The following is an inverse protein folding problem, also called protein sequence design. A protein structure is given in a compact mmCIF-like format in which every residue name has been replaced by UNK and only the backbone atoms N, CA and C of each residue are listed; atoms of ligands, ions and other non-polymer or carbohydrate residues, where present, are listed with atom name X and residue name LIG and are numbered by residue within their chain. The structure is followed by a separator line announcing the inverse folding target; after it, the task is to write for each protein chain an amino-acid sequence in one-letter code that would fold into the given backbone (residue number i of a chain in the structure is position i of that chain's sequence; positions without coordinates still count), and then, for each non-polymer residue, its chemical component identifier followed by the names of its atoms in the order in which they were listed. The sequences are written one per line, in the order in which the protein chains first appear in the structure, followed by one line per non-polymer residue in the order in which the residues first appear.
data_IF_624852166590
#
_entry.id   IF_624852166590
#
_cell.length_a   1.000
_cell.length_b   1.000
_cell.length_c   1.000
_cell.angle_alpha   90.00
_cell.angle_beta   90.00
_cell.angle_gamma   90.00
#
_symmetry.space_group_name_H-M   'P 1'
#
loop_
_entity.id
_entity.type
_entity.pdbx_description
1 polymer ?
#
# COMPACT_ATOMS: atom_id res chain seq x y z
N UNK A 1 9.17 46.23 22.08
CA UNK A 1 8.03 44.73 21.51
C UNK A 1 8.67 44.25 20.07
N UNK A 2 8.90 43.45 19.71
CA UNK A 2 9.10 42.77 18.54
C UNK A 2 8.00 42.10 17.81
N UNK A 3 7.95 42.73 17.27
CA UNK A 3 6.29 41.41 16.33
C UNK A 3 6.92 40.69 15.25
N UNK A 4 6.79 39.08 16.16
CA UNK A 4 7.31 37.77 15.56
C UNK A 4 6.10 37.18 15.16
N UNK A 5 5.06 37.90 14.64
CA UNK A 5 3.98 37.58 14.38
C UNK A 5 4.02 36.58 13.18
N UNK A 6 4.57 35.57 12.96
CA UNK A 6 4.53 34.88 11.98
C UNK A 6 6.21 33.88 11.14
N UNK A 7 7.13 33.94 11.64
CA UNK A 7 8.23 33.82 11.34
C UNK A 7 9.07 32.60 11.24
N UNK A 8 8.20 31.72 12.26
CA UNK A 8 8.47 30.63 13.06
C UNK A 8 7.58 29.55 13.04
N UNK A 9 7.03 29.71 12.14
CA UNK A 9 6.02 28.63 11.54
C UNK A 9 6.64 27.84 10.73
N UNK A 10 7.57 27.00 11.36
CA UNK A 10 8.49 25.81 10.12
C UNK A 10 7.18 24.67 9.88
N UNK A 11 6.64 25.33 8.72
CA UNK A 11 5.74 23.96 7.95
C UNK A 11 6.79 22.66 8.18
N UNK A 12 5.83 21.59 8.57
CA UNK A 12 6.53 20.45 8.78
C UNK A 12 7.52 20.09 7.14
N UNK A 13 8.47 19.85 7.06
CA UNK A 13 8.78 19.68 5.78
C UNK A 13 8.89 18.03 5.86
N UNK A 14 7.73 17.41 5.43
CA UNK A 14 7.73 16.16 5.07
C UNK A 14 6.85 15.23 6.45
N UNK A 15 5.81 14.89 5.95
CA UNK A 15 5.20 14.03 7.00
C UNK A 15 6.28 12.93 6.16
N UNK A 16 7.24 12.12 6.36
CA UNK A 16 7.65 10.88 6.08
C UNK A 16 6.64 9.82 6.88
N UNK A 17 6.30 8.87 6.03
CA UNK A 17 5.12 8.09 6.34
C UNK A 17 5.77 7.16 7.68
N UNK A 18 5.36 7.04 8.73
CA UNK A 18 5.98 6.38 10.05
C UNK A 18 5.81 4.55 10.03
N UNK A 19 7.19 4.21 10.19
CA UNK A 19 7.31 2.81 10.37
C UNK A 19 6.18 2.37 11.57
N UNK A 20 5.50 1.04 11.38
CA UNK A 20 4.42 0.92 11.75
C UNK A 20 3.42 1.35 12.02
N UNK A 21 3.12 2.04 11.21
CA UNK A 21 1.58 3.04 11.50
C UNK A 21 0.61 2.36 10.49
N UNK A 22 -0.47 2.18 10.46
CA UNK A 22 -1.49 2.03 9.73
C UNK A 22 -2.25 3.27 8.80
N UNK A 23 -2.16 3.21 7.61
CA UNK A 23 -3.01 4.40 6.72
C UNK A 23 -4.07 4.15 6.02
N UNK A 24 -5.04 5.04 5.68
CA UNK A 24 -5.48 4.51 4.50
C UNK A 24 -5.58 4.94 3.09
N UNK A 25 -5.57 3.98 2.48
CA UNK A 25 -5.00 4.47 0.92
C UNK A 25 -5.83 3.63 -0.08
N UNK A 26 -5.88 4.15 -1.13
CA UNK A 26 -6.57 3.79 -2.23
C UNK A 26 -5.50 2.46 -3.19
N UNK A 27 -5.99 1.96 -4.20
CA UNK A 27 -5.21 0.99 -4.95
C UNK A 27 -5.16 1.90 -6.07
N UNK A 28 -3.75 2.57 -6.76
CA UNK A 28 -3.50 3.17 -7.62
C UNK A 28 -3.44 2.51 -9.36
N UNK A 29 -2.73 1.37 -8.94
CA UNK A 29 -2.22 0.37 -9.92
C UNK A 29 -1.39 -0.37 -9.46
N UNK A 30 -1.45 -2.17 -10.64
CA UNK A 30 -1.10 -2.99 -10.46
C UNK A 30 -0.03 -3.35 -11.48
N UNK A 31 1.26 -3.45 -11.17
CA UNK A 31 2.39 -3.90 -12.95
C UNK A 31 2.41 -5.24 -12.29
N UNK A 32 2.63 -6.32 -13.12
CA UNK A 32 3.03 -7.65 -13.70
C UNK A 32 4.54 -7.20 -14.09
N UNK A 33 5.49 -7.94 -13.34
CA UNK A 33 7.16 -7.50 -13.84
C UNK A 33 7.08 -8.51 -14.44
N UNK A 34 7.92 -9.44 -14.94
CA UNK A 34 8.24 -10.83 -15.54
C UNK A 34 9.74 -10.43 -15.46
N UNK A 35 10.64 -11.26 -14.91
CA UNK A 35 12.45 -11.16 -15.07
C UNK A 35 12.95 -12.32 -14.68
N UNK A 36 13.60 -13.06 -15.97
CA UNK A 36 14.19 -14.34 -15.55
C UNK A 36 13.26 -15.29 -14.90
N UNK A 37 11.85 -15.49 -15.63
CA UNK A 37 11.08 -16.52 -15.04
C UNK A 37 10.44 -15.90 -13.31
N UNK A 38 10.86 -14.63 -12.79
CA UNK A 38 10.11 -14.51 -11.37
C UNK A 38 9.63 -13.51 -11.88
N UNK A 39 8.10 -14.00 -11.25
CA UNK A 39 6.79 -12.84 -11.91
C UNK A 39 6.42 -12.54 -10.50
N UNK A 40 6.45 -11.41 -10.79
CA UNK A 40 6.25 -10.45 -9.46
C UNK A 40 4.82 -9.65 -9.65
N UNK A 41 3.70 -9.30 -8.81
CA UNK A 41 2.70 -8.15 -8.78
C UNK A 41 3.15 -7.22 -7.96
N UNK A 42 3.42 -5.71 -8.66
CA UNK A 42 3.64 -4.80 -7.94
C UNK A 42 2.32 -4.10 -7.16
N UNK A 43 1.27 -3.92 -6.16
CA UNK A 43 0.73 -3.17 -6.24
C UNK A 43 1.09 -1.65 -5.46
N UNK A 44 0.78 -0.19 -6.25
CA UNK A 44 0.90 0.58 -5.78
C UNK A 44 -0.14 0.84 -5.02
N UNK A 45 -0.01 1.87 -3.47
CA UNK A 45 -1.24 2.27 -3.00
C UNK A 45 -1.10 4.05 -2.88
N UNK A 46 -1.76 4.55 -2.67
CA UNK A 46 -2.04 6.05 -2.91
C UNK A 46 -2.40 6.46 -1.19
N UNK A 47 -1.50 7.17 -0.49
CA UNK A 47 -1.75 7.93 0.40
C UNK A 47 -2.08 9.35 -0.07
N UNK A 48 -3.37 10.01 0.97
CA UNK A 48 -3.48 11.41 1.01
C UNK A 48 -2.84 11.58 2.66
N UNK A 49 -2.10 12.67 2.58
CA UNK A 49 -2.20 12.90 4.66
C UNK A 49 -1.92 14.14 3.80
N UNK A 50 -2.68 15.67 4.81
CA UNK A 50 -2.34 17.04 4.96
C UNK A 50 -2.37 17.61 4.07
N UNK A 51 -2.69 17.45 2.21
CA UNK A 51 -2.50 17.51 1.14
C UNK A 51 -1.86 16.84 0.56
N UNK A 52 -0.53 15.88 0.96
CA UNK A 52 0.17 15.36 -0.04
C UNK A 52 -0.25 13.93 -0.69
N UNK A 53 0.57 13.92 -1.77
CA UNK A 53 -0.07 12.41 -2.17
C UNK A 53 1.68 11.83 -2.04
N UNK A 54 1.25 10.40 -1.72
CA UNK A 54 2.94 9.30 -1.35
C UNK A 54 2.16 8.21 -1.97
N UNK A 55 3.10 7.33 -2.52
CA UNK A 55 2.88 6.28 -3.09
C UNK A 55 4.09 5.37 -2.87
N UNK A 56 3.23 4.53 -2.23
CA UNK A 56 4.11 2.94 -1.44
C UNK A 56 3.55 2.03 -2.40
N UNK A 57 4.40 0.95 -1.91
CA UNK A 57 4.49 -0.62 -3.09
C UNK A 57 4.44 -1.69 -2.17
N UNK A 58 3.45 -2.86 -2.52
CA UNK A 58 3.97 -4.31 -1.92
C UNK A 58 4.26 -4.69 -3.50
N UNK A 59 5.12 -5.87 -3.52
CA UNK A 59 5.45 -6.78 -4.63
C UNK A 59 5.64 -8.13 -4.05
N UNK A 60 4.79 -8.59 -4.69
CA UNK A 60 4.21 -10.63 -3.92
C UNK A 60 4.46 -11.28 -5.29
N UNK A 61 5.06 -12.33 -5.03
CA UNK A 61 5.51 -12.91 -5.92
C UNK A 61 4.80 -13.76 -6.51
N UNK A 62 4.50 -14.60 -7.86
CA UNK A 62 3.58 -15.10 -8.14
C UNK A 62 3.87 -16.47 -7.28
N UNK A 63 5.18 -17.38 -7.22
CA UNK A 63 5.25 -18.37 -6.38
C UNK A 63 5.86 -18.08 -5.31
N UNK A 64 5.42 -18.92 -4.01
CA UNK A 64 5.33 -18.69 -2.68
C UNK A 64 7.13 -18.90 -2.43
N UNK A 65 7.31 -18.06 -1.29
CA UNK A 65 8.48 -18.11 -0.64
C UNK A 65 8.79 -18.49 0.39
N UNK A 66 10.07 -18.79 1.90
CA UNK A 66 9.72 -19.09 2.70
C UNK A 66 9.74 -17.68 3.98
N UNK A 67 9.57 -16.59 3.16
CA UNK A 67 9.00 -15.47 3.82
C UNK A 67 7.58 -14.69 2.98
N UNK A 68 7.32 -15.17 1.84
CA UNK A 68 6.37 -14.57 1.49
C UNK A 68 5.32 -15.71 1.38
N UNK A 69 3.95 -15.23 1.15
CA UNK A 69 3.08 -15.68 0.01
C UNK A 69 3.33 -16.03 -1.24
N UNK A 70 2.53 -17.16 -1.91
CA UNK A 70 2.02 -16.87 -3.64
C UNK A 70 1.17 -15.43 -3.50
N UNK A 71 0.99 -15.06 -5.05
CA UNK A 71 0.38 -14.32 -4.91
C UNK A 71 -1.49 -14.61 -4.36
N UNK A 72 -1.70 -16.13 -5.63
CA UNK A 72 -2.86 -16.71 -5.11
C UNK A 72 -3.52 -16.79 -4.04
N UNK A 73 -2.26 -17.24 -2.98
CA UNK A 73 -2.75 -17.14 -1.34
C UNK A 73 -2.68 -15.51 -0.48
N UNK A 74 -1.99 -14.49 -1.01
CA UNK A 74 -2.06 -13.35 -0.65
C UNK A 74 -3.51 -12.69 -0.91
N UNK A 75 -3.76 -12.87 -2.23
CA UNK A 75 -4.70 -12.60 -2.84
C UNK A 75 -6.13 -12.85 -1.82
N UNK A 76 -6.25 -14.22 -1.24
CA UNK A 76 -7.25 -14.69 -0.47
C UNK A 76 -7.23 -14.21 0.80
N UNK A 77 -6.09 -13.85 1.32
CA UNK A 77 -5.69 -13.91 2.98
C UNK A 77 -6.33 -12.05 3.48
N UNK A 78 -5.60 -11.17 2.07
CA UNK A 78 -5.64 -9.71 2.14
C UNK A 78 -6.97 -9.24 1.53
N UNK A 79 -7.68 -9.44 1.01
CA UNK A 79 -8.09 -8.59 0.02
C UNK A 79 -9.83 -9.43 -0.35
N UNK A 80 -10.56 -8.46 -0.90
CA UNK A 80 -11.85 -8.85 -1.81
C UNK A 80 -11.37 -9.29 -2.94
N UNK A 81 -9.55 -9.27 -3.41
CA UNK A 81 -9.70 -9.53 -4.69
C UNK A 81 -10.37 -10.95 -5.23
N UNK A 82 -10.74 -11.45 -6.32
CA UNK A 82 -10.66 -12.89 -6.91
C UNK A 82 -9.67 -13.60 -6.62
N UNK A 83 -9.36 -14.59 -6.28
CA UNK A 83 -8.66 -15.66 -5.78
C UNK A 83 -8.19 -16.31 -7.83
N UNK A 84 -8.95 -15.73 -8.29
CA UNK A 84 -8.52 -16.54 -10.24
C UNK A 84 -8.35 -15.27 -10.86
N UNK A 85 -7.59 -14.26 -10.13
CA UNK A 85 -7.18 -12.80 -10.67
C UNK A 85 -7.40 -12.73 -12.28
N UNK A 86 -8.06 -12.34 -12.86
CA UNK A 86 -7.83 -12.26 -14.43
C UNK A 86 -7.60 -10.79 -14.87
N UNK A 87 -8.22 -9.92 -14.02
CA UNK A 87 -7.69 -8.19 -13.85
C UNK A 87 -7.89 -7.50 -12.76
N UNK A 88 -7.49 -6.51 -12.33
CA UNK A 88 -6.92 -5.69 -11.34
C UNK A 88 -8.04 -4.26 -11.36
N UNK A 89 -8.45 -4.09 -12.36
CA UNK A 89 -9.33 -2.64 -12.74
C UNK A 89 -10.76 -2.72 -11.53
N UNK A 90 -11.44 -3.92 -11.57
CA UNK A 90 -12.23 -3.49 -10.71
C UNK A 90 -11.83 -3.41 -9.07
N UNK A 91 -10.84 -3.27 -8.87
CA UNK A 91 -9.86 -2.93 -7.61
C UNK A 91 -9.26 -1.64 -7.42
N UNK A 92 -9.01 -1.22 -8.58
CA UNK A 92 -8.34 0.13 -8.86
C UNK A 92 -9.49 1.31 -8.03
N UNK A 93 -9.31 2.58 -7.19
CA UNK A 93 -9.34 3.46 -6.61
C UNK A 93 -10.44 2.61 -5.30
N UNK A 94 -10.06 1.52 -4.75
CA UNK A 94 -11.11 0.64 -3.60
C UNK A 94 -9.70 0.78 -2.64
N UNK A 95 -10.13 1.22 -1.24
CA UNK A 95 -9.58 1.77 -0.04
C UNK A 95 -9.42 0.45 0.99
N UNK A 96 -8.01 0.84 1.04
CA UNK A 96 -7.60 -0.40 2.15
C UNK A 96 -6.95 0.09 3.44
N UNK A 97 -7.14 -0.59 4.24
CA UNK A 97 -5.94 -0.31 5.23
C UNK A 97 -4.70 -0.91 5.14
N UNK A 98 -3.27 -0.34 4.80
CA UNK A 98 -2.21 -0.52 5.15
C UNK A 98 -1.44 -0.35 6.34
N UNK A 99 -0.82 -1.80 6.30
CA UNK A 99 0.31 -1.26 7.33
C UNK A 99 1.98 -1.07 6.58
N UNK A 100 2.44 -0.06 7.24
CA UNK A 100 3.57 0.40 6.48
C UNK A 100 5.26 -0.23 7.07
N UNK A 101 5.69 -0.98 6.55
CA UNK A 101 7.06 -0.91 6.89
C UNK A 101 8.02 -0.38 6.60
N UNK A 102 9.39 0.03 6.72
CA UNK A 102 10.31 0.43 6.10
C UNK A 102 11.53 -0.59 5.75
N UNK A 103 12.57 -0.22 5.18
CA UNK A 103 13.75 -0.78 5.18
C UNK A 103 14.86 -0.06 4.06
N UNK A 104 15.93 -0.16 4.57
CA UNK A 104 16.90 0.70 3.93
C UNK A 104 16.36 2.26 3.97
N UNK A 105 15.45 3.15 4.52
CA UNK A 105 14.83 4.82 4.28
C UNK A 105 14.00 4.50 3.56
N UNK A 106 13.11 3.21 2.62
CA UNK A 106 12.33 3.34 1.94
C UNK A 106 11.62 2.74 2.41
N UNK A 107 9.84 3.46 2.54
CA UNK A 107 8.60 2.94 3.03
C UNK A 107 8.46 1.71 1.77
N UNK A 108 7.64 0.93 2.47
CA UNK A 108 6.57 -0.49 1.38
C UNK A 108 5.67 -0.56 2.82
N UNK A 109 4.39 -1.24 1.90
CA UNK A 109 3.42 -1.65 2.20
C UNK A 109 3.77 -3.00 2.85
N UNK A 110 3.64 -3.28 4.17
CA UNK A 110 4.37 -4.71 5.06
C UNK A 110 3.05 -5.37 4.89
N UNK A 111 1.42 -4.95 5.16
CA UNK A 111 0.20 -5.76 5.35
C UNK A 111 -0.67 -5.37 4.64
N UNK A 112 -1.50 -5.76 3.97
CA UNK A 112 -2.56 -4.88 3.37
C UNK A 112 -3.94 -5.97 4.44
N UNK A 113 -5.11 -4.50 4.62
CA UNK A 113 -6.57 -5.06 4.74
C UNK A 113 -7.77 -4.12 3.72
N UNK A 114 -8.59 -5.00 3.68
CA UNK A 114 -10.09 -4.24 3.09
C UNK A 114 -10.82 -3.38 4.08
N UNK A 115 -10.77 -1.83 3.66
CA UNK A 115 -11.70 -1.02 4.24
C UNK A 115 -13.01 -0.88 4.53
N UNK A 116 -13.91 -1.43 3.72
CA UNK A 116 -15.33 -1.74 2.95
C UNK A 116 -15.54 -3.14 3.07
N UNK A 117 -16.25 -3.60 4.12
CA UNK A 117 -16.46 -4.48 4.64
C UNK A 117 -16.49 -6.25 4.06
N UNK A 118 -16.13 -7.26 4.76
CA UNK A 118 -16.92 -8.66 3.73
C UNK A 118 -18.22 -8.95 3.15
N UNK A 119 -17.79 -8.63 1.96
CA UNK A 119 -18.73 -9.23 0.79
C UNK A 119 -19.20 -10.99 1.01
N UNK A 120 -19.36 -11.61 2.19
CA UNK A 120 -20.40 -13.16 1.86
C UNK A 120 -19.61 -14.07 2.97
N UNK A 121 -20.27 -14.22 4.28
CA UNK A 121 -21.42 -14.53 4.36
C UNK A 121 -21.36 -15.12 5.78
N UNK A 122 -22.48 -14.83 6.89
CA UNK A 122 -23.02 -15.34 7.90
C UNK A 122 -23.52 -16.55 7.32
#
# INVERSE_FOLDING_TARGET
MNNDRGQSLQIPKCTPLTEGYIYVASLYSVTQTDFNGDVKHQFTYEIKIDQKVIYVNCSISKDATDKQLSITDWLKRHSNYSSTHENYDPYIDRKHLIYVGQYNGNYYVQDVAPLDGFGGGL
#
